data_IF_541267167462
#
_entry.id   IF_541267167462
#
_cell.length_a   1.000
_cell.length_b   1.000
_cell.length_c   1.000
_cell.angle_alpha   90.00
_cell.angle_beta   90.00
_cell.angle_gamma   90.00
#
_symmetry.space_group_name_H-M   'P 1'
#
loop_
_entity.id
_entity.type
_entity.pdbx_description
1 polymer ?
#
# COMPACT_ATOMS: atom_id res chain seq x y z
N UNK A 1 27.69 -39.34 -40.11
CA UNK A 1 28.59 -38.67 -39.00
C UNK A 1 28.05 -37.46 -39.32
N UNK A 2 27.76 -36.64 -40.25
CA UNK A 2 27.77 -35.04 -40.04
C UNK A 2 26.24 -34.87 -39.82
N UNK A 3 25.07 -35.99 -39.50
CA UNK A 3 23.84 -35.66 -39.06
C UNK A 3 24.19 -35.27 -37.91
N UNK A 4 24.65 -36.13 -36.81
CA UNK A 4 24.70 -35.95 -35.42
C UNK A 4 24.98 -34.40 -34.82
N UNK A 5 26.12 -34.11 -35.51
CA UNK A 5 26.81 -32.98 -35.58
C UNK A 5 26.10 -31.68 -35.43
N UNK A 6 25.18 -31.70 -36.41
CA UNK A 6 23.84 -30.55 -37.00
C UNK A 6 22.80 -30.39 -35.73
N UNK A 7 22.40 -31.57 -35.32
CA UNK A 7 21.02 -31.75 -34.23
C UNK A 7 21.98 -31.30 -32.87
N UNK A 8 23.36 -31.73 -32.15
CA UNK A 8 23.60 -30.92 -30.87
C UNK A 8 24.00 -30.07 -30.81
N UNK A 9 24.57 -29.60 -32.00
CA UNK A 9 24.95 -27.44 -32.46
C UNK A 9 23.66 -27.16 -32.12
N UNK A 10 22.62 -27.42 -33.59
CA UNK A 10 21.30 -27.03 -33.00
C UNK A 10 20.37 -26.98 -31.60
N UNK A 11 20.56 -27.92 -31.02
CA UNK A 11 19.99 -28.29 -29.28
C UNK A 11 20.94 -27.00 -28.56
N UNK A 12 22.18 -27.01 -28.50
CA UNK A 12 22.88 -25.97 -28.15
C UNK A 12 22.36 -24.61 -28.17
N UNK A 13 22.15 -24.65 -29.83
CA UNK A 13 21.93 -22.96 -29.75
C UNK A 13 20.70 -22.72 -29.06
N UNK A 14 19.36 -23.98 -29.31
CA UNK A 14 17.93 -23.48 -28.79
C UNK A 14 18.20 -23.36 -27.33
N UNK A 15 19.00 -23.78 -26.79
CA UNK A 15 18.98 -24.40 -24.86
C UNK A 15 19.99 -22.71 -24.30
N UNK A 16 20.61 -22.40 -25.67
CA UNK A 16 21.53 -21.07 -25.05
C UNK A 16 20.23 -19.47 -25.21
N UNK A 17 19.27 -19.79 -26.25
CA UNK A 17 18.47 -19.20 -26.73
C UNK A 17 17.08 -18.83 -25.12
N UNK A 18 17.49 -19.86 -25.14
CA UNK A 18 16.02 -20.29 -23.57
C UNK A 18 16.75 -19.28 -22.91
N UNK A 19 18.20 -19.38 -21.73
CA UNK A 19 18.90 -19.01 -21.77
C UNK A 19 18.52 -17.61 -21.09
N UNK A 20 18.32 -16.42 -22.34
CA UNK A 20 18.19 -15.08 -22.13
C UNK A 20 16.83 -14.93 -22.09
N UNK A 21 16.20 -15.47 -22.17
CA UNK A 21 14.23 -15.31 -21.90
C UNK A 21 14.02 -14.78 -20.11
N UNK A 22 14.92 -15.23 -19.04
CA UNK A 22 14.79 -15.11 -17.68
C UNK A 22 15.41 -13.86 -17.48
N UNK A 23 16.01 -12.88 -18.29
CA UNK A 23 16.00 -11.43 -17.75
C UNK A 23 14.87 -11.19 -17.06
N UNK A 24 14.33 -11.33 -15.85
CA UNK A 24 13.07 -10.55 -15.44
C UNK A 24 13.44 -9.16 -14.51
N UNK A 25 12.93 -8.37 -15.72
CA UNK A 25 12.96 -6.65 -14.84
C UNK A 25 12.19 -7.00 -13.15
N UNK A 26 13.59 -7.20 -12.85
CA UNK A 26 12.96 -7.07 -10.91
C UNK A 26 12.68 -5.27 -10.93
N UNK A 27 11.43 -5.05 -10.69
CA UNK A 27 10.74 -3.47 -9.81
C UNK A 27 11.88 -3.57 -8.65
N UNK A 28 12.56 -2.47 -8.73
CA UNK A 28 13.52 -2.34 -7.40
C UNK A 28 12.64 -1.39 -6.73
N UNK A 29 11.82 -1.65 -5.46
CA UNK A 29 11.37 -0.75 -4.37
C UNK A 29 12.43 0.02 -4.06
N UNK A 30 12.13 1.50 -4.17
CA UNK A 30 12.90 2.13 -3.47
C UNK A 30 13.12 2.20 -1.93
N UNK A 31 13.89 2.47 -1.09
CA UNK A 31 14.03 2.23 0.05
C UNK A 31 13.26 2.71 0.86
N UNK A 32 12.59 2.23 2.11
CA UNK A 32 11.42 2.61 2.99
C UNK A 32 12.06 3.04 4.28
N UNK A 33 11.56 4.04 4.77
CA UNK A 33 11.77 4.77 5.90
C UNK A 33 10.61 4.29 6.54
N UNK A 34 10.87 3.91 7.38
CA UNK A 34 9.73 3.73 8.67
C UNK A 34 9.29 5.08 9.44
N UNK A 35 8.09 5.45 9.01
CA UNK A 35 7.74 6.42 9.28
C UNK A 35 6.34 6.81 10.72
N UNK A 36 6.45 7.35 11.48
CA UNK A 36 5.30 7.65 12.52
C UNK A 36 5.07 8.78 12.93
N UNK A 37 3.68 9.16 13.24
CA UNK A 37 3.36 10.29 13.79
C UNK A 37 2.45 10.36 14.73
N UNK A 38 1.85 11.98 15.08
CA UNK A 38 0.44 11.94 15.96
C UNK A 38 -0.14 12.98 15.05
N UNK A 39 -1.35 12.99 14.99
CA UNK A 39 -2.32 14.30 14.39
C UNK A 39 -3.14 14.50 15.38
N UNK A 40 -2.96 15.62 15.77
CA UNK A 40 -3.84 17.03 16.62
C UNK A 40 -4.08 18.05 15.91
N UNK A 41 -5.48 18.85 16.57
CA UNK A 41 -6.41 19.52 16.17
C UNK A 41 -6.61 20.50 17.47
N UNK A 42 -5.88 21.40 17.52
CA UNK A 42 -6.37 22.49 18.88
C UNK A 42 -5.51 22.07 19.64
N UNK A 43 -4.07 20.87 20.09
CA UNK A 43 -3.91 20.49 21.24
C UNK A 43 -4.55 18.64 21.06
N UNK A 44 -5.82 18.27 21.03
CA UNK A 44 -6.59 17.44 21.13
C UNK A 44 -5.95 16.13 19.81
N UNK A 45 -5.56 15.25 20.18
CA UNK A 45 -5.15 13.99 19.35
C UNK A 45 -6.90 13.61 17.97
N UNK A 46 -6.40 13.35 16.83
CA UNK A 46 -7.21 13.34 16.03
C UNK A 46 -7.77 11.60 16.06
N UNK A 47 -8.51 10.95 16.10
CA UNK A 47 -8.56 9.40 15.93
C UNK A 47 -9.49 9.42 14.43
N UNK A 48 -8.87 8.26 13.94
CA UNK A 48 -9.44 7.70 12.64
C UNK A 48 -9.55 9.07 11.55
N UNK A 49 -8.81 9.75 11.53
CA UNK A 49 -8.28 10.06 10.40
C UNK A 49 -7.58 9.68 9.70
N UNK A 50 -8.03 9.67 8.03
CA UNK A 50 -6.65 8.79 6.83
C UNK A 50 -6.19 9.64 6.54
N UNK A 51 -4.73 9.57 6.24
CA UNK A 51 -3.31 10.19 6.23
C UNK A 51 -2.95 10.01 4.80
N UNK A 52 -2.88 10.72 3.55
CA UNK A 52 -2.41 10.55 2.36
C UNK A 52 -1.11 11.51 2.21
N UNK A 53 0.08 10.89 1.89
CA UNK A 53 1.58 11.34 1.70
C UNK A 53 1.64 11.50 0.10
N UNK A 54 1.81 12.47 -0.66
CA UNK A 54 1.61 12.30 -2.13
C UNK A 54 3.21 13.12 -2.70
N UNK A 55 3.75 12.30 -3.15
CA UNK A 55 5.29 12.90 -3.50
C UNK A 55 4.85 13.65 -4.85
N UNK A 56 5.56 14.65 -5.52
CA UNK A 56 6.12 15.28 -6.55
C UNK A 56 6.02 13.97 -7.50
N UNK A 57 6.86 12.75 -7.20
CA UNK A 57 6.62 11.61 -8.10
C UNK A 57 6.60 10.39 -7.51
N UNK A 58 6.06 9.31 -7.95
CA UNK A 58 5.90 8.09 -7.38
C UNK A 58 4.39 8.04 -6.72
N UNK A 59 4.82 6.93 -6.45
CA UNK A 59 3.74 6.16 -5.71
C UNK A 59 3.43 6.65 -3.86
N UNK A 60 1.98 7.15 -3.88
CA UNK A 60 1.77 7.83 -2.42
C UNK A 60 1.72 6.55 -1.45
N UNK A 61 1.92 6.93 -0.58
CA UNK A 61 2.21 6.57 0.80
C UNK A 61 0.55 6.73 1.95
N UNK A 62 0.13 5.97 2.83
CA UNK A 62 -0.89 6.04 3.40
C UNK A 62 -0.91 5.66 4.72
N UNK A 63 -1.61 6.46 5.82
CA UNK A 63 -1.93 5.49 7.01
C UNK A 63 -3.11 6.36 7.74
N UNK A 64 -3.86 5.36 8.81
CA UNK A 64 -4.93 5.94 10.01
C UNK A 64 -4.28 6.00 10.92
N UNK A 65 -4.89 6.93 11.73
CA UNK A 65 -4.76 7.51 12.96
C UNK A 65 -5.23 6.19 14.21
N UNK A 66 -5.24 5.94 15.12
CA UNK A 66 -5.70 5.68 16.01
C UNK A 66 -6.20 6.10 17.06
N UNK A 67 -7.19 5.99 18.79
CA UNK A 67 -7.91 6.59 19.43
C UNK A 67 -6.48 7.55 20.00
N UNK A 68 -5.33 7.92 20.07
CA UNK A 68 -4.30 8.44 20.43
C UNK A 68 -4.19 9.26 19.44
N UNK A 69 -4.31 9.29 18.26
CA UNK A 69 -4.31 10.29 17.14
C UNK A 69 -2.57 9.81 16.43
N UNK A 70 -2.52 8.91 16.75
CA UNK A 70 -0.79 8.27 16.38
C UNK A 70 -1.31 7.58 15.30
N UNK A 71 0.03 7.79 13.88
CA UNK A 71 -0.27 7.26 12.42
C UNK A 71 1.23 5.82 12.26
N UNK A 72 0.96 5.24 11.54
CA UNK A 72 2.35 4.59 11.07
C UNK A 72 2.12 4.75 9.37
N UNK A 73 2.81 4.90 8.32
CA UNK A 73 2.85 5.34 7.65
C UNK A 73 3.33 3.54 6.37
N UNK A 74 2.17 3.48 5.40
CA UNK A 74 2.32 2.46 4.69
C UNK A 74 2.76 2.67 3.10
N UNK A 75 3.41 2.55 2.50
CA UNK A 75 3.66 2.86 0.79
C UNK A 75 3.27 1.31 0.25
N UNK A 76 3.39 -0.09 0.21
CA UNK A 76 3.49 -0.99 -0.27
C UNK A 76 2.31 -1.95 0.67
N UNK A 77 2.57 -2.07 1.96
CA UNK A 77 1.98 -2.57 3.44
C UNK A 77 2.71 -2.99 4.36
N UNK A 78 2.21 -3.03 5.44
CA UNK A 78 3.08 -3.75 6.61
C UNK A 78 3.65 -2.15 7.49
N UNK A 79 2.64 -1.25 7.40
CA UNK A 79 3.88 -0.19 7.63
C UNK A 79 5.28 -0.15 7.66
N UNK A 80 5.70 -0.69 6.08
CA UNK A 80 6.86 -0.19 5.69
C UNK A 80 7.72 1.18 5.37
N UNK A 81 6.66 2.35 5.67
CA UNK A 81 7.26 3.59 5.85
C UNK A 81 6.89 4.54 4.29
N UNK A 82 7.97 5.49 3.92
CA UNK A 82 7.90 5.58 2.85
C UNK A 82 9.28 6.42 2.29
N UNK A 83 9.87 6.34 1.23
CA UNK A 83 10.46 6.90 0.62
C UNK A 83 11.20 8.14 0.98
N UNK A 84 12.55 8.60 1.23
CA UNK A 84 13.06 9.66 1.77
C UNK A 84 12.48 10.91 0.62
N UNK A 85 12.25 12.10 1.00
CA UNK A 85 11.99 13.12 0.02
C UNK A 85 10.50 13.83 0.55
N UNK A 86 10.43 14.97 -0.04
CA UNK A 86 9.14 16.13 -0.24
C UNK A 86 7.67 15.60 0.00
N UNK A 87 7.11 15.50 0.84
CA UNK A 87 5.20 15.48 0.52
C UNK A 87 4.41 16.06 0.97
N UNK A 88 3.19 16.17 -0.14
CA UNK A 88 2.13 16.59 0.37
C UNK A 88 1.57 16.02 1.05
N UNK A 89 0.70 16.24 2.50
CA UNK A 89 -0.02 15.65 3.70
C UNK A 89 -1.28 16.09 3.41
N UNK A 90 -1.96 15.52 2.93
CA UNK A 90 -3.52 15.67 3.65
C UNK A 90 -4.29 14.93 4.49
N UNK A 91 -4.85 15.24 5.82
CA UNK A 91 -5.56 14.18 6.31
C UNK A 91 -6.86 14.81 6.57
N UNK A 92 -7.72 13.57 6.46
CA UNK A 92 -9.55 13.33 5.69
C UNK A 92 -10.01 12.99 7.49
N UNK A 93 -11.03 13.10 7.89
CA UNK A 93 -11.71 12.61 8.87
C UNK A 93 -13.29 12.58 8.42
N UNK A 94 -13.58 11.37 8.37
CA UNK A 94 -14.89 11.57 8.15
C UNK A 94 -16.08 11.89 9.66
N UNK A 95 -16.51 13.08 9.87
CA UNK A 95 -17.67 12.75 10.90
C UNK A 95 -18.81 12.49 10.39
N UNK A 96 -19.69 11.58 10.87
CA UNK A 96 -21.27 11.36 10.59
C UNK A 96 -21.95 12.63 11.63
N UNK A 97 -22.80 13.06 11.11
CA UNK A 97 -23.69 13.69 12.11
C UNK A 97 -24.76 13.25 12.54
N UNK A 98 -25.26 13.58 13.63
CA UNK A 98 -25.85 12.98 14.69
C UNK A 98 -27.12 11.91 14.15
N UNK A 99 -28.22 12.63 13.06
CA UNK A 99 -29.25 12.11 12.50
C UNK A 99 -28.74 10.98 11.41
N UNK A 100 -27.19 10.91 11.27
CA UNK A 100 -27.03 10.04 9.91
C UNK A 100 -25.88 8.73 11.07
N UNK A 101 -25.59 8.92 11.92
CA UNK A 101 -25.12 7.97 13.47
C UNK A 101 -25.90 7.52 13.87
N UNK A 102 -27.68 7.88 14.08
CA UNK A 102 -29.16 7.04 14.88
C UNK A 102 -29.32 6.13 13.88
N UNK A 103 -29.03 6.67 12.05
CA UNK A 103 -29.61 5.49 11.54
C UNK A 103 -28.98 4.38 10.86
N UNK A 104 -27.19 4.94 10.86
CA UNK A 104 -26.46 3.80 10.88
C UNK A 104 -26.32 2.74 12.03
N UNK A 105 -26.43 3.44 13.45
CA UNK A 105 -26.51 2.40 14.37
C UNK A 105 -28.19 1.45 14.50
N UNK A 106 -29.42 2.44 13.90
CA UNK A 106 -31.08 1.41 13.90
C UNK A 106 -30.15 0.49 13.14
N UNK A 107 -29.71 0.03 11.92
CA UNK A 107 -29.67 -0.38 10.32
C UNK A 107 -28.50 -1.67 10.80
N UNK A 108 -27.36 -0.95 11.50
CA UNK A 108 -26.46 -2.14 12.49
C UNK A 108 -27.58 -3.29 13.35
N UNK A 109 -28.61 -2.48 13.88
CA UNK A 109 -29.29 -3.28 14.94
C UNK A 109 -30.26 -4.69 14.32
N UNK A 110 -31.11 -3.37 13.08
CA UNK A 110 -31.73 -4.48 12.36
C UNK A 110 -31.15 -5.60 11.61
N UNK A 111 -29.77 -5.26 10.81
CA UNK A 111 -29.07 -6.71 10.58
C UNK A 111 -28.93 -7.35 11.78
N UNK A 112 -28.36 -7.47 12.63
CA UNK A 112 -27.80 -7.91 13.87
C UNK A 112 -29.07 -9.22 14.21
N UNK A 113 -30.47 -8.29 14.78
CA UNK A 113 -31.53 -8.74 14.94
C UNK A 113 -32.22 -9.65 13.75
N UNK A 114 -31.63 -9.76 12.74
CA UNK A 114 -32.26 -10.39 11.31
C UNK A 114 -31.45 -11.77 11.05
N UNK A 115 -29.89 -11.43 11.73
CA UNK A 115 -28.89 -12.59 11.59
C UNK A 115 -28.87 -13.70 12.81
N UNK A 116 -30.13 -13.09 13.51
CA UNK A 116 -30.19 -14.35 14.46
C UNK A 116 -31.65 -15.84 14.60
#
# INVERSE_FOLDING_TARGET
MYHTFNVVGKLTLLLAAMALTFTGCGYRRPAQVKTTGTVTLDGEPVASAALMFIPDSGRPASGNTNTNGEFQVSSFGGNDGLPAGNYRVTATKLILKDKFQERYNRQVEQAAAEAE
#
